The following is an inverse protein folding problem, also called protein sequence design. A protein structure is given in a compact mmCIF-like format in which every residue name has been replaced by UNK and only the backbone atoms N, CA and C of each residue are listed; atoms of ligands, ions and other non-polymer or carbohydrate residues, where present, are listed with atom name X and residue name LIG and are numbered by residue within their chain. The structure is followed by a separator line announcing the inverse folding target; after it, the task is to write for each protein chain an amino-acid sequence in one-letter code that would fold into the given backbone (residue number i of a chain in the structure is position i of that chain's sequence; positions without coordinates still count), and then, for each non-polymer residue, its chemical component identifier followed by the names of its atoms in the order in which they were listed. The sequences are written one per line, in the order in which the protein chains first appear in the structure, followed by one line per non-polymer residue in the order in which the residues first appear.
data_IF_003999951042
#
_entry.id   IF_003999951042
#
_cell.length_a   1.000
_cell.length_b   1.000
_cell.length_c   1.000
_cell.angle_alpha   90.00
_cell.angle_beta   90.00
_cell.angle_gamma   90.00
#
_symmetry.space_group_name_H-M   'P 1'
#
loop_
_entity.id
_entity.type
_entity.pdbx_description
1 polymer ?
#
# COMPACT_ATOMS: atom_id res chain seq x y z
N UNK A 1 7.57 33.51 -14.50
CA UNK A 1 6.68 32.31 -15.06
C UNK A 1 6.20 31.18 -13.58
N UNK A 2 5.00 31.65 -13.59
CA UNK A 2 4.12 30.94 -12.48
C UNK A 2 4.23 28.85 -12.42
N UNK A 3 4.56 28.90 -11.62
CA UNK A 3 4.09 27.34 -11.53
C UNK A 3 3.70 26.82 -10.29
N UNK A 4 2.84 27.65 -9.87
CA UNK A 4 1.48 27.05 -8.91
C UNK A 4 -0.11 26.87 -9.50
N UNK A 5 -0.29 26.59 -10.69
CA UNK A 5 -1.96 26.31 -11.09
C UNK A 5 -1.64 24.81 -10.94
N UNK A 6 -0.80 23.81 -10.94
CA UNK A 6 -1.11 22.58 -11.95
C UNK A 6 -1.00 21.58 -10.34
N UNK A 7 -0.87 21.68 -9.42
CA UNK A 7 -0.75 21.12 -7.97
C UNK A 7 -2.42 21.06 -7.58
N UNK A 8 -3.29 21.88 -7.89
CA UNK A 8 -5.18 21.62 -7.41
C UNK A 8 -5.99 20.96 -7.79
N UNK A 9 -5.27 19.97 -8.99
CA UNK A 9 -6.24 19.12 -9.86
C UNK A 9 -6.29 17.94 -9.46
N UNK A 10 -5.19 17.41 -8.55
CA UNK A 10 -4.67 16.15 -8.16
C UNK A 10 -5.29 15.71 -6.58
N UNK A 11 -5.57 17.08 -6.07
CA UNK A 11 -5.96 17.32 -4.45
C UNK A 11 -7.55 17.42 -4.51
N UNK A 12 -7.79 17.95 -5.64
CA UNK A 12 -9.47 17.90 -4.87
C UNK A 12 -10.09 16.58 -5.23
N UNK A 13 -9.84 15.60 -5.79
CA UNK A 13 -10.76 14.33 -5.78
C UNK A 13 -10.39 13.33 -5.08
N UNK A 14 -9.71 13.31 -4.04
CA UNK A 14 -9.30 13.13 -2.71
C UNK A 14 -9.89 13.11 -1.07
N UNK A 15 -10.98 13.93 -1.35
CA UNK A 15 -11.57 14.64 -0.43
C UNK A 15 -13.11 14.21 0.26
N UNK A 16 -13.45 12.88 -0.42
CA UNK A 16 -14.68 12.30 -0.16
C UNK A 16 -14.97 11.22 -0.30
N UNK A 17 -13.35 10.53 0.02
CA UNK A 17 -13.47 8.83 1.05
C UNK A 17 -13.28 8.81 1.78
N UNK A 18 -14.23 9.36 3.06
CA UNK A 18 -14.15 9.66 4.42
C UNK A 18 -15.33 9.84 5.12
N UNK A 19 -16.65 8.98 4.49
CA UNK A 19 -17.83 9.40 5.61
C UNK A 19 -18.65 7.86 4.97
N UNK A 20 -18.16 6.46 5.16
CA UNK A 20 -18.65 5.60 5.24
C UNK A 20 -18.47 4.62 6.56
N UNK A 21 -19.37 4.62 7.24
CA UNK A 21 -18.88 3.20 8.59
C UNK A 21 -19.12 2.04 8.37
N UNK A 22 -18.84 1.66 6.80
CA UNK A 22 -18.41 0.26 6.40
C UNK A 22 -17.66 -0.38 5.31
N UNK A 23 -16.74 0.83 4.86
CA UNK A 23 -15.51 0.58 4.09
C UNK A 23 -14.25 0.75 4.90
N UNK A 24 -13.70 -0.31 4.32
CA UNK A 24 -12.52 -0.74 4.53
C UNK A 24 -11.18 0.37 4.56
N UNK A 25 -10.60 0.78 5.28
CA UNK A 25 -9.84 2.55 5.73
C UNK A 25 -9.08 2.74 4.71
N UNK A 26 -8.39 3.23 3.95
CA UNK A 26 -7.55 3.22 2.90
C UNK A 26 -6.12 4.04 4.01
N UNK A 27 -5.57 2.77 4.16
CA UNK A 27 -3.81 2.86 5.28
C UNK A 27 -3.15 3.57 4.71
N UNK A 28 -2.40 2.85 3.27
CA UNK A 28 -1.53 3.57 2.73
C UNK A 28 -1.69 4.02 1.16
N UNK A 29 -1.36 4.64 1.15
CA UNK A 29 -1.02 5.05 -1.06
C UNK A 29 -0.40 5.25 -1.28
N UNK A 30 0.19 4.30 -2.57
CA UNK A 30 1.12 3.64 -3.20
C UNK A 30 0.97 4.63 -4.49
N UNK A 31 1.92 5.72 -4.61
CA UNK A 31 2.13 6.68 -5.72
C UNK A 31 3.08 5.97 -7.01
N UNK A 32 2.86 5.82 -8.00
CA UNK A 32 3.01 4.92 -9.32
C UNK A 32 3.14 5.58 -10.49
N UNK A 33 2.95 7.08 -9.84
CA UNK A 33 3.62 8.39 -11.32
C UNK A 33 4.41 8.04 -11.58
N UNK A 34 5.76 8.08 -10.87
CA UNK A 34 7.22 7.52 -11.56
C UNK A 34 7.33 6.18 -11.15
N UNK A 35 7.08 4.94 -12.00
CA UNK A 35 7.50 3.13 -11.83
C UNK A 35 9.06 3.34 -11.23
N UNK A 36 9.98 4.56 -11.59
CA UNK A 36 11.30 4.05 -11.04
C UNK A 36 11.39 4.95 -9.86
N UNK A 37 10.50 5.32 -9.28
CA UNK A 37 10.78 5.43 -8.01
C UNK A 37 9.25 5.64 -7.67
N UNK A 38 8.66 4.62 -7.00
CA UNK A 38 7.45 4.13 -6.31
C UNK A 38 7.56 4.65 -5.00
N UNK A 39 6.36 5.23 -4.41
CA UNK A 39 5.96 5.88 -3.19
C UNK A 39 5.18 5.22 -2.45
N UNK A 40 5.34 4.70 -1.13
CA UNK A 40 4.16 4.60 -0.08
C UNK A 40 4.15 5.85 0.96
N UNK A 41 3.19 5.64 0.63
CA UNK A 41 3.00 7.35 2.32
C UNK A 41 1.82 6.44 2.99
N UNK A 42 1.71 6.70 4.22
CA UNK A 42 0.47 6.79 4.83
C UNK A 42 -0.75 7.78 5.00
N UNK A 43 -1.78 7.45 5.28
CA UNK A 43 -3.07 8.23 4.94
C UNK A 43 -3.06 9.11 6.10
N UNK A 44 -2.43 8.16 7.62
CA UNK A 44 -2.96 8.61 9.09
C UNK A 44 -4.12 8.16 9.44
N UNK A 45 -4.77 7.45 8.50
CA UNK A 45 -6.08 6.83 8.96
C UNK A 45 -6.30 5.26 10.38
N UNK A 46 -7.15 5.35 11.10
CA UNK A 46 -6.93 4.38 11.64
C UNK A 46 -7.41 2.98 11.15
N UNK A 47 -6.52 1.95 12.14
CA UNK A 47 -6.94 0.47 11.54
C UNK A 47 -8.10 0.16 11.56
N UNK A 48 -8.97 -0.65 10.93
CA UNK A 48 -10.48 -1.49 10.55
C UNK A 48 -10.68 -2.57 12.42
N UNK A 49 -9.56 -2.65 12.60
CA UNK A 49 -9.58 -4.11 13.93
C UNK A 49 -8.27 -3.23 14.52
N UNK A 50 -9.00 -3.70 15.88
CA UNK A 50 -7.54 -3.85 17.39
C UNK A 50 -6.80 -4.89 16.90
N UNK A 51 -5.59 -4.98 16.94
CA UNK A 51 -4.06 -6.14 16.56
C UNK A 51 -3.03 -5.61 16.91
N UNK A 52 -2.27 -5.86 18.46
CA UNK A 52 -0.72 -6.20 18.82
C UNK A 52 -0.25 -7.21 18.65
N UNK A 53 -0.83 -8.45 18.15
CA UNK A 53 0.11 -9.71 17.74
C UNK A 53 0.98 -10.00 17.22
N UNK A 54 1.55 -8.98 16.06
CA UNK A 54 2.56 -8.99 15.45
C UNK A 54 3.65 -8.48 16.19
N UNK A 55 5.21 -8.65 16.01
CA UNK A 55 6.57 -7.72 15.96
C UNK A 55 6.38 -7.18 14.77
N UNK A 56 7.44 -5.93 14.67
CA UNK A 56 8.24 -5.34 13.75
C UNK A 56 8.93 -5.98 12.73
N UNK A 57 9.40 -7.22 13.12
CA UNK A 57 9.98 -8.35 12.67
C UNK A 57 8.94 -8.90 11.73
N UNK A 58 7.94 -9.24 11.99
CA UNK A 58 6.40 -9.66 11.35
C UNK A 58 6.41 -9.32 10.32
N UNK A 59 6.12 -7.70 10.54
CA UNK A 59 5.82 -6.91 9.58
C UNK A 59 4.45 -6.76 8.73
N UNK A 60 4.06 -6.32 7.56
CA UNK A 60 2.29 -6.38 7.00
C UNK A 60 2.91 -6.61 5.78
N UNK A 61 1.56 -7.67 4.58
CA UNK A 61 1.67 -7.90 3.73
C UNK A 61 0.83 -6.50 3.22
N UNK A 62 0.86 -6.11 2.32
CA UNK A 62 -0.06 -5.51 0.64
C UNK A 62 -0.45 -6.64 -0.30
N UNK A 63 -1.34 -7.22 0.17
CA UNK A 63 -2.19 -8.03 -0.52
C UNK A 63 -2.34 -7.53 -2.29
N UNK A 64 -1.57 -8.90 -3.29
CA UNK A 64 -2.33 -8.27 -4.56
C UNK A 64 -1.75 -6.69 -5.05
N UNK A 65 -0.80 -6.38 -4.54
CA UNK A 65 0.11 -5.08 -5.35
C UNK A 65 -0.02 -4.99 -6.43
N UNK A 66 0.75 -6.25 -7.14
CA UNK A 66 1.25 -6.55 -8.64
C UNK A 66 0.13 -7.11 -9.04
N UNK A 67 -0.40 -6.80 -10.10
CA UNK A 67 -1.01 -7.17 -11.64
C UNK A 67 -0.07 -8.27 -12.22
N UNK A 68 -0.66 -9.47 -12.11
CA UNK A 68 0.33 -10.76 -12.92
C UNK A 68 1.31 -11.06 -12.60
N UNK A 69 1.34 -12.77 -13.41
CA UNK A 69 2.08 -13.58 -12.72
C UNK A 69 3.58 -13.10 -12.83
N UNK A 70 4.66 -13.03 -12.21
CA UNK A 70 6.13 -12.96 -12.60
C UNK A 70 6.57 -11.41 -11.90
N UNK A 71 6.39 -10.62 -11.37
CA UNK A 71 7.04 -9.55 -11.25
C UNK A 71 8.06 -10.31 -9.38
N UNK A 72 8.75 -10.09 -9.54
CA UNK A 72 10.07 -10.32 -8.59
C UNK A 72 10.99 -9.34 -8.19
N UNK A 73 10.98 -8.81 -7.21
CA UNK A 73 11.89 -7.64 -6.75
C UNK A 73 13.43 -8.38 -6.33
N UNK A 74 13.58 -9.72 -6.64
CA UNK A 74 15.15 -11.04 -6.92
C UNK A 74 14.84 -10.94 -5.26
N UNK A 75 14.47 -11.44 -4.48
CA UNK A 75 14.60 -11.46 -2.23
C UNK A 75 14.11 -10.37 -1.75
N UNK A 76 15.03 -10.03 -0.93
CA UNK A 76 14.68 -9.26 0.30
C UNK A 76 15.32 -7.79 0.04
N UNK A 77 14.82 -6.47 0.03
CA UNK A 77 15.45 -5.32 -0.35
C UNK A 77 15.60 -4.05 1.13
N UNK A 78 16.43 -3.41 0.90
CA UNK A 78 16.82 -2.58 1.95
C UNK A 78 15.76 -1.39 1.29
N UNK A 79 15.07 -0.94 2.34
CA UNK A 79 14.58 0.58 2.26
C UNK A 79 14.40 1.49 3.13
N UNK A 80 15.06 2.64 2.08
CA UNK A 80 14.68 3.91 3.45
C UNK A 80 13.54 4.34 3.40
N UNK A 81 13.58 5.89 4.18
CA UNK A 81 11.83 6.53 4.52
C UNK A 81 12.14 5.90 6.02
N UNK A 82 10.57 6.93 6.76
CA UNK A 82 10.30 7.03 7.70
C UNK A 82 9.05 5.98 7.81
N UNK A 83 8.35 5.54 6.80
CA UNK A 83 6.92 4.67 7.60
C UNK A 83 7.27 3.60 8.23
N UNK A 84 6.18 4.06 9.49
CA UNK A 84 6.67 2.95 10.55
C UNK A 84 4.83 2.36 11.03
N UNK A 85 4.72 1.81 11.56
CA UNK A 85 3.79 1.07 12.24
C UNK A 85 3.62 1.80 13.76
N UNK A 86 2.24 2.07 14.22
CA UNK A 86 1.61 2.45 15.03
C UNK A 86 2.26 1.44 16.56
N UNK A 87 2.64 2.31 17.36
CA UNK A 87 2.85 1.07 18.57
C UNK A 87 4.73 0.83 18.42
N UNK A 88 5.17 1.26 17.19
CA UNK A 88 6.79 1.40 16.96
C UNK A 88 7.45 2.53 16.65
N UNK A 89 8.70 2.58 17.45
CA UNK A 89 9.21 3.76 16.74
C UNK A 89 10.18 3.91 15.73
N UNK A 90 10.33 2.39 15.45
CA UNK A 90 11.13 2.20 13.60
C UNK A 90 10.40 2.08 12.80
N UNK A 91 11.08 2.31 11.88
CA UNK A 91 10.41 2.44 10.20
C UNK A 91 10.71 0.79 9.59
N UNK A 92 10.13 0.51 9.18
CA UNK A 92 10.12 -0.46 8.66
C UNK A 92 11.41 -0.69 7.15
N UNK A 93 12.12 -1.12 7.27
CA UNK A 93 13.64 -0.79 6.70
C UNK A 93 13.76 -2.24 5.51
N UNK A 94 12.96 -3.40 5.08
CA UNK A 94 12.77 -4.15 4.07
C UNK A 94 11.86 -4.28 3.68
N UNK A 95 11.90 -4.68 2.58
CA UNK A 95 10.75 -5.55 1.59
C UNK A 95 11.22 -6.85 0.71
N UNK A 96 9.88 -7.10 0.68
CA UNK A 96 10.24 -8.14 -0.34
C UNK A 96 8.79 -8.51 -1.03
N UNK A 97 8.85 -9.36 -2.18
CA UNK A 97 7.25 -9.91 -3.18
C UNK A 97 7.99 -11.34 -2.84
N UNK A 98 6.94 -12.19 -2.21
CA UNK A 98 7.01 -13.49 -2.37
C UNK A 98 6.09 -13.66 -3.12
N UNK A 99 6.29 -14.78 -4.51
CA UNK A 99 5.52 -15.26 -5.89
C UNK A 99 5.08 -16.51 -5.14
N UNK A 100 5.28 -16.99 -3.93
CA UNK A 100 5.19 -18.39 -2.91
C UNK A 100 3.87 -18.80 -2.91
N UNK A 101 3.00 -19.98 -3.00
CA UNK A 101 2.00 -20.69 -2.46
C UNK A 101 0.50 -20.10 -2.63
N UNK A 102 0.07 -18.88 -2.49
CA UNK A 102 -0.90 -18.50 -2.61
C UNK A 102 -1.38 -17.44 -3.95
N UNK A 103 -0.65 -17.51 -5.32
CA UNK A 103 -0.60 -16.91 -6.01
C UNK A 103 -0.87 -15.62 -6.08
N UNK A 104 -1.16 -14.61 -5.00
CA UNK A 104 -0.94 -13.25 -4.87
C UNK A 104 0.27 -12.84 -4.98
N UNK A 105 0.68 -11.74 -5.92
CA UNK A 105 1.94 -11.05 -5.63
C UNK A 105 1.96 -10.00 -5.08
N UNK A 106 1.53 -9.88 -3.89
CA UNK A 106 1.63 -8.79 -2.59
C UNK A 106 3.09 -8.32 -2.65
N UNK A 107 3.48 -7.09 -1.56
CA UNK A 107 4.71 -6.75 -1.23
C UNK A 107 4.94 -6.70 0.26
N UNK A 108 5.76 -7.54 0.87
CA UNK A 108 5.79 -7.32 2.64
C UNK A 108 7.15 -6.15 2.88
N UNK A 109 6.11 -5.64 3.72
CA UNK A 109 6.87 -4.56 4.80
C UNK A 109 7.54 -4.91 6.04
N UNK A 110 8.59 -5.31 6.51
CA UNK A 110 8.98 -5.24 7.90
C UNK A 110 10.24 -5.13 7.73
N UNK A 111 11.04 -5.25 9.24
CA UNK A 111 12.25 -4.20 9.58
C UNK A 111 13.22 -5.63 10.44
N UNK A 112 14.46 -5.77 9.74
CA UNK A 112 15.24 -6.31 10.18
C UNK A 112 16.70 -5.54 10.99
N UNK A 113 17.54 -6.05 11.54
CA UNK A 113 18.55 -5.72 12.10
C UNK A 113 18.36 -4.92 13.47
N UNK A 114 17.07 -4.65 13.67
CA UNK A 114 16.29 -3.66 14.73
C UNK A 114 16.05 -4.59 16.00
N UNK A 115 16.31 -3.95 17.56
CA UNK A 115 15.50 -5.05 18.23
C UNK A 115 14.09 -4.58 18.05
N UNK A 116 13.49 -6.59 18.28
CA UNK A 116 11.89 -6.32 17.76
C UNK A 116 11.15 -5.56 18.64
N UNK A 117 10.06 -4.83 18.08
CA UNK A 117 8.92 -4.20 19.21
C UNK A 117 7.52 -4.55 18.24
N UNK A 118 6.79 -4.37 19.35
CA UNK A 118 5.38 -4.98 18.50
C UNK A 118 4.73 -3.49 17.60
N UNK A 119 3.77 -4.16 16.99
CA UNK A 119 2.59 -3.36 15.92
C UNK A 119 1.73 -3.55 17.00
N UNK A 120 1.02 -2.01 17.32
CA UNK A 120 -0.44 -2.03 17.36
C UNK A 120 -1.42 -0.89 16.85
N UNK A 121 -2.19 -1.85 16.25
CA UNK A 121 -3.21 -1.13 15.32
C UNK A 121 -4.46 -0.96 16.41
N UNK A 122 -4.86 -0.03 16.70
CA UNK A 122 -6.75 0.16 17.05
C UNK A 122 -6.97 0.95 16.34
N UNK A 123 -8.50 0.85 16.58
CA UNK A 123 -9.73 1.64 15.76
C UNK A 123 -9.76 3.32 15.88
N UNK A 124 -8.61 3.43 16.64
CA UNK A 124 -8.35 5.29 16.84
C UNK A 124 -7.55 6.11 16.75
N UNK A 125 -6.22 5.13 16.66
CA UNK A 125 -4.97 6.01 16.35
C UNK A 125 -4.51 5.60 14.81
N UNK A 126 -4.00 6.36 14.21
CA UNK A 126 -3.36 6.48 12.97
C UNK A 126 -2.31 5.11 12.90
N UNK A 127 -2.86 3.93 12.06
CA UNK A 127 -2.42 2.72 11.54
C UNK A 127 -0.79 2.89 11.38
N UNK A 128 -0.41 3.79 10.23
CA UNK A 128 0.80 3.94 10.00
C UNK A 128 0.97 5.28 10.41
N UNK A 129 2.63 5.95 10.05
CA UNK A 129 2.98 7.69 10.08
C UNK A 129 4.14 7.41 8.86
N UNK A 130 4.43 8.83 8.48
CA UNK A 130 5.19 8.63 7.35
C UNK A 130 5.41 8.13 6.28
N UNK A 131 6.69 7.92 5.43
CA UNK A 131 6.95 7.12 4.07
C UNK A 131 8.04 6.61 3.70
N UNK A 132 7.88 5.77 2.61
CA UNK A 132 8.96 4.97 2.42
C UNK A 132 9.00 5.67 0.85
N UNK A 133 10.34 5.96 0.17
CA UNK A 133 10.29 5.99 -1.67
C UNK A 133 11.60 4.80 -2.20
N UNK A 134 11.91 5.24 -3.30
CA UNK A 134 13.09 5.06 -4.06
C UNK A 134 13.04 3.54 -4.85
N UNK A 135 11.45 2.99 -5.01
CA UNK A 135 11.34 1.97 -5.27
C UNK A 135 10.87 1.77 -6.85
N UNK A 136 12.13 1.01 -7.80
CA UNK A 136 11.89 0.87 -8.87
C UNK A 136 11.17 -0.68 -9.02
N UNK A 137 10.23 -0.39 -9.42
CA UNK A 137 8.98 -1.34 -10.08
C UNK A 137 8.15 -0.80 -11.54
N UNK A 138 9.53 -0.71 -12.20
CA UNK A 138 8.88 -0.45 -13.55
C UNK A 138 8.68 -1.29 -14.48
N UNK A 139 9.29 -2.45 -14.04
CA UNK A 139 8.91 -3.82 -14.34
C UNK A 139 8.06 -4.23 -14.03
N UNK A 140 7.04 -4.20 -13.15
CA UNK A 140 5.21 -4.32 -12.24
C UNK A 140 4.11 -3.96 -12.87
N UNK A 141 3.23 -4.85 -12.94
CA UNK A 141 1.70 -4.26 -13.39
C UNK A 141 1.26 -4.26 -12.01
N UNK A 142 0.70 -2.97 -11.89
CA UNK A 142 0.35 -2.74 -10.13
C UNK A 142 -1.69 -3.13 -10.35
N UNK A 143 -2.33 -4.15 -9.91
CA UNK A 143 -3.41 -3.58 -9.14
C UNK A 143 -4.11 -2.24 -8.51
N UNK A 144 -5.00 -1.80 -8.93
CA UNK A 144 -5.51 -0.25 -8.38
C UNK A 144 -6.05 -0.41 -6.89
N UNK A 145 -5.74 -1.68 -6.03
CA UNK A 145 -6.11 -1.50 -4.61
C UNK A 145 -6.03 -2.92 -3.90
N UNK A 146 -6.21 -3.00 -2.88
CA UNK A 146 -6.15 -4.18 -2.20
C UNK A 146 -6.02 -4.14 -0.15
N UNK A 147 -5.63 -5.58 0.00
CA UNK A 147 -5.94 -5.54 1.87
C UNK A 147 -4.45 -5.76 2.23
N UNK A 148 -4.54 -5.14 3.71
CA UNK A 148 -3.21 -4.95 4.39
C UNK A 148 -3.45 -5.82 5.35
N UNK A 149 -2.70 -6.66 5.63
CA UNK A 149 -2.78 -7.51 6.59
C UNK A 149 -1.39 -7.66 7.24
N UNK A 150 -1.88 -7.66 8.82
CA UNK A 150 -0.73 -8.40 9.39
C UNK A 150 -0.02 -9.26 9.57
N UNK A 151 1.49 -9.57 9.68
CA UNK A 151 2.37 -10.81 9.20
C UNK A 151 2.77 -10.55 7.78
N UNK A 152 3.16 -11.71 7.31
CA UNK A 152 3.18 -12.33 6.01
C UNK A 152 3.50 -13.55 5.41
N UNK A 153 2.55 -13.76 4.26
CA UNK A 153 1.82 -15.41 3.67
C UNK A 153 3.10 -15.97 3.48
N UNK A 154 4.18 -15.77 3.25
CA UNK A 154 5.23 -16.74 4.17
C UNK A 154 5.82 -17.44 5.54
N UNK A 155 4.50 -17.12 6.27
CA UNK A 155 4.60 -17.72 7.29
C UNK A 155 5.21 -17.42 8.76
N UNK A 156 5.34 -15.73 8.30
CA UNK A 156 6.01 -14.74 9.81
C UNK A 156 4.83 -14.59 10.84
N UNK A 157 4.99 -14.61 11.99
CA UNK A 157 3.89 -14.42 13.07
C UNK A 157 3.21 -13.30 12.75
N UNK A 158 2.31 -13.07 12.41
CA UNK A 158 1.00 -12.36 12.94
C UNK A 158 -0.56 -12.90 12.61
N UNK A 159 -1.66 -12.64 12.77
CA UNK A 159 -2.85 -12.66 13.17
C UNK A 159 -3.59 -12.97 11.51
N UNK A 160 -2.49 -12.17 10.74
CA UNK A 160 -3.64 -12.40 9.30
C UNK A 160 -4.87 -11.77 9.25
N UNK A 161 -4.75 -10.89 10.20
CA UNK A 161 -6.09 -10.09 10.04
C UNK A 161 -6.09 -8.81 8.90
N UNK A 162 -7.41 -8.23 8.68
CA UNK A 162 -7.57 -7.09 7.36
C UNK A 162 -7.20 -5.97 8.32
N UNK A 163 -6.00 -5.19 8.63
CA UNK A 163 -5.87 -4.05 9.04
C UNK A 163 -6.62 -2.58 8.40
N UNK A 164 -6.75 -2.38 6.90
CA UNK A 164 -7.48 -1.89 6.17
C UNK A 164 -6.76 -1.91 4.48
N UNK A 165 -6.80 -1.12 3.89
CA UNK A 165 -6.65 -1.08 2.34
C UNK A 165 -5.68 -0.50 1.72
N UNK A 166 -5.06 -0.90 0.71
CA UNK A 166 -3.65 0.41 -0.01
C UNK A 166 -4.58 0.68 -1.06
N UNK A 167 -3.91 1.55 -1.85
CA UNK A 167 -4.84 2.55 -2.99
C UNK A 167 -3.79 2.87 -4.27
N UNK A 168 -4.05 2.52 -5.29
CA UNK A 168 -3.03 2.94 -6.32
C UNK A 168 -3.32 4.32 -6.71
N UNK A 169 -2.28 5.32 -6.88
CA UNK A 169 -2.03 6.60 -8.06
C UNK A 169 -1.66 5.86 -9.17
N UNK A 170 -2.33 5.61 -10.43
CA UNK A 170 -1.59 5.22 -11.24
C UNK A 170 -0.79 5.96 -12.33
N UNK A 171 0.40 5.56 -13.36
CA UNK A 171 0.86 6.80 -13.97
C UNK A 171 -0.25 7.26 -14.67
N UNK A 172 0.18 8.82 -14.94
CA UNK A 172 -0.96 9.68 -15.54
C UNK A 172 -1.47 9.02 -17.04
N UNK A 173 -0.88 8.26 -18.19
CA UNK A 173 -1.13 7.77 -18.80
C UNK A 173 -2.25 6.47 -19.17
N UNK A 174 -2.17 6.33 -17.83
CA UNK A 174 -3.13 5.20 -17.43
C UNK A 174 -4.45 5.16 -17.07
N UNK A 175 -4.96 6.49 -16.55
CA UNK A 175 -5.73 7.17 -15.80
C UNK A 175 -6.79 7.13 -16.85
N UNK A 176 -6.05 7.91 -18.21
CA UNK A 176 -6.79 7.94 -19.78
C UNK A 176 -7.52 6.75 -20.16
N UNK A 177 -6.42 5.65 -19.93
CA UNK A 177 -6.97 4.36 -19.99
C UNK A 177 -8.31 3.95 -19.27
N UNK A 178 -8.30 3.99 -17.94
CA UNK A 178 -9.38 3.28 -17.45
C UNK A 178 -10.09 4.28 -17.41
N UNK A 179 -10.45 5.50 -17.74
CA UNK A 179 -11.28 6.46 -17.51
C UNK A 179 -11.72 6.37 -18.89
N UNK A 180 -11.64 5.74 -20.31
CA UNK A 180 -11.93 5.34 -21.49
C UNK A 180 -12.72 3.63 -21.21
N UNK A 181 -12.28 2.84 -20.58
CA UNK A 181 -12.87 1.28 -20.22
C UNK A 181 -13.69 2.20 -19.61
N UNK A 182 -13.87 2.51 -18.26
CA UNK A 182 -15.51 2.70 -17.65
C UNK A 182 -16.44 3.54 -18.69
N UNK A 183 -15.94 4.13 -19.28
CA UNK A 183 -16.57 4.73 -20.76
C UNK A 183 -17.46 4.00 -21.82
N UNK A 184 -16.48 2.79 -21.77
CA UNK A 184 -16.95 1.58 -22.73
C UNK A 184 -17.80 0.97 -21.84
N UNK A 185 -17.70 0.46 -20.87
CA UNK A 185 -18.46 -0.26 -20.15
C UNK A 185 -19.95 0.23 -19.46
N UNK A 186 -19.60 1.60 -19.69
CA UNK A 186 -21.50 2.27 -19.86
C UNK A 186 -21.82 2.55 -20.19
N UNK A 187 -21.45 2.34 -21.63
CA UNK A 187 -21.78 2.65 -23.23
C UNK A 187 -22.98 1.11 -23.52
N UNK A 188 -22.14 -0.22 -22.73
CA UNK A 188 -22.88 -1.17 -23.29
C UNK A 188 -23.71 -1.70 -21.77
N UNK A 189 -24.07 -1.53 -21.03
CA UNK A 189 -25.17 -1.28 -20.14
C UNK A 189 -26.56 -0.07 -20.61
N UNK A 190 -26.28 0.28 -22.27
CA UNK A 190 -27.26 1.04 -22.04
C UNK A 190 -27.75 0.64 -23.71
N UNK A 191 -27.22 -0.58 -23.92
CA UNK A 191 -27.71 -1.10 -25.29
C UNK A 191 -28.47 -2.55 -24.96
#
# INVERSE_FOLDING_TARGET
MSRSILAIVAATGLATAAANAGEIPVLIIVDNTDPSSVTFNSTGAAAAVTDDSASIVGGISLLDLFGGAGFNTGGSQVIGGDLSPNGNTNAYNRVFNDIGALGTSGLNFWASGIGGGPQTFNTTDPAFTGATTGFDFSAATFNLSGDIVIGDTAGIPGSGAVLGSWVLIPTPGAVGLFAMAGLAASRRRRA
#
